data_IF_108712378355
#
_entry.id   IF_108712378355
#
_cell.length_a   1.000
_cell.length_b   1.000
_cell.length_c   1.000
_cell.angle_alpha   90.00
_cell.angle_beta   90.00
_cell.angle_gamma   90.00
#
_symmetry.space_group_name_H-M   'P 1'
#
loop_
_entity.id
_entity.type
_entity.pdbx_description
1 polymer ?
#
# COMPACT_ATOMS: atom_id res chain seq x y z
N UNK A 1 -20.74 5.20 -0.44
CA UNK A 1 -19.00 6.02 -0.76
C UNK A 1 -18.88 6.95 -1.43
N UNK A 2 -18.44 7.95 -1.01
CA UNK A 2 -18.90 9.35 -1.63
C UNK A 2 -17.52 9.77 -2.42
N UNK A 3 -17.02 8.89 -3.43
CA UNK A 3 -15.96 9.81 -4.11
C UNK A 3 -16.40 10.26 -5.65
N UNK A 4 -15.91 11.41 -6.24
CA UNK A 4 -16.13 12.05 -7.43
C UNK A 4 -14.99 12.03 -8.44
N UNK A 5 -15.00 11.00 -9.05
CA UNK A 5 -13.70 11.42 -10.19
C UNK A 5 -14.16 12.64 -11.76
N UNK A 6 -13.52 13.21 -11.54
CA UNK A 6 -13.62 14.13 -12.61
C UNK A 6 -12.18 14.35 -13.64
N UNK A 7 -12.68 14.33 -14.90
CA UNK A 7 -11.42 14.87 -15.72
C UNK A 7 -11.43 16.50 -16.49
N UNK A 8 -12.71 16.75 -16.05
CA UNK A 8 -13.11 18.50 -16.19
C UNK A 8 -14.38 18.66 -14.96
N UNK A 9 -14.79 19.95 -14.97
CA UNK A 9 -15.86 20.49 -14.38
C UNK A 9 -15.91 20.30 -12.75
N UNK A 10 -14.78 20.73 -12.04
CA UNK A 10 -14.88 20.02 -10.82
C UNK A 10 -16.08 21.16 -9.95
N UNK A 11 -16.57 19.85 -9.12
CA UNK A 11 -17.55 20.24 -7.80
C UNK A 11 -16.26 20.56 -6.68
N UNK A 12 -16.59 21.27 -5.66
CA UNK A 12 -15.70 21.66 -5.04
C UNK A 12 -15.89 20.57 -3.78
N UNK A 13 -15.09 20.16 -3.42
CA UNK A 13 -15.06 19.26 -1.77
C UNK A 13 -14.29 19.48 -0.94
N UNK A 14 -14.19 19.29 -0.11
CA UNK A 14 -13.06 19.61 1.21
C UNK A 14 -11.84 18.71 0.64
N UNK A 15 -11.73 17.74 0.00
CA UNK A 15 -10.55 16.89 -0.01
C UNK A 15 -10.30 16.83 -1.69
N UNK A 16 -9.19 16.86 -2.16
CA UNK A 16 -8.47 16.66 -3.34
C UNK A 16 -7.57 15.37 -3.47
N UNK A 17 -7.40 14.42 -4.30
CA UNK A 17 -6.69 13.37 -4.39
C UNK A 17 -6.07 13.63 -6.16
N UNK A 18 -5.35 13.56 -5.90
CA UNK A 18 -4.43 13.50 -7.71
C UNK A 18 -3.84 12.31 -7.60
N UNK A 19 -4.14 11.57 -8.10
CA UNK A 19 -3.18 10.16 -9.01
C UNK A 19 -4.36 8.91 -8.62
N UNK A 20 -4.73 8.28 -9.29
CA UNK A 20 -5.47 6.78 -8.67
C UNK A 20 -4.54 5.76 -8.51
N UNK A 21 -3.53 5.70 -8.25
CA UNK A 21 -2.50 4.99 -7.96
C UNK A 21 -2.79 3.83 -6.76
N UNK A 22 -2.19 2.79 -5.79
CA UNK A 22 -2.88 2.36 -4.29
C UNK A 22 -2.81 3.52 -3.76
N UNK A 23 -1.72 4.50 -3.33
CA UNK A 23 -1.90 5.48 -2.62
C UNK A 23 -3.02 6.61 -2.88
N UNK A 24 -3.16 7.06 -3.93
CA UNK A 24 -4.38 7.75 -4.00
C UNK A 24 -5.97 7.15 -3.63
N UNK A 25 -6.20 5.93 -4.44
CA UNK A 25 -7.24 5.53 -4.01
C UNK A 25 -7.47 4.76 -2.35
N UNK A 26 -6.68 4.66 -1.92
CA UNK A 26 -6.38 4.52 -0.30
C UNK A 26 -7.03 5.24 0.49
N UNK A 27 -6.07 6.00 0.01
CA UNK A 27 -6.19 7.63 0.62
C UNK A 27 -7.97 8.52 0.66
N UNK A 28 -8.17 8.24 -0.81
CA UNK A 28 -9.44 8.84 -1.02
C UNK A 28 -10.61 7.81 -0.48
N UNK A 29 -10.54 6.77 -0.37
CA UNK A 29 -11.50 5.91 0.67
C UNK A 29 -11.40 5.84 1.92
N UNK A 30 -10.00 6.35 2.57
CA UNK A 30 -10.54 6.84 4.48
C UNK A 30 -10.76 7.91 4.57
N UNK A 31 -10.92 9.30 3.26
CA UNK A 31 -11.35 10.60 3.36
C UNK A 31 -12.61 10.29 3.09
N UNK A 32 -13.27 9.26 2.22
CA UNK A 32 -14.08 9.13 2.18
C UNK A 32 -15.69 8.67 2.88
N UNK A 33 -15.00 8.52 4.41
CA UNK A 33 -15.89 7.82 5.49
C UNK A 33 -15.79 9.02 6.38
N UNK A 34 -14.89 9.87 5.98
CA UNK A 34 -15.48 11.33 6.80
C UNK A 34 -16.25 12.70 5.89
N UNK A 35 -15.50 12.56 4.73
CA UNK A 35 -16.20 13.83 3.86
C UNK A 35 -16.35 13.33 2.41
N UNK A 36 -16.39 14.30 1.30
CA UNK A 36 -16.61 14.00 0.36
C UNK A 36 -15.30 14.54 -0.54
N UNK A 37 -14.93 13.64 -0.89
CA UNK A 37 -13.41 13.58 -2.40
C UNK A 37 -13.57 13.56 -3.34
N UNK A 38 -12.82 14.40 -4.28
CA UNK A 38 -12.73 14.82 -5.38
C UNK A 38 -11.41 13.79 -5.97
N UNK A 39 -11.28 12.91 -6.67
CA UNK A 39 -10.01 12.16 -7.20
C UNK A 39 -9.91 12.70 -8.59
N UNK A 40 -9.08 12.77 -8.84
CA UNK A 40 -8.65 13.75 -10.18
C UNK A 40 -7.42 12.46 -10.85
N UNK A 41 -7.36 11.73 -12.08
CA UNK A 41 -6.49 11.20 -12.79
C UNK A 41 -6.62 11.63 -14.16
N UNK A 42 -5.04 11.16 -14.61
CA UNK A 42 -4.45 11.58 -15.86
C UNK A 42 -5.33 11.01 -17.28
N UNK A 43 -5.85 10.11 -16.86
CA UNK A 43 -6.03 8.54 -17.73
C UNK A 43 -8.03 7.60 -17.02
N UNK A 44 -8.04 6.90 -17.30
CA UNK A 44 -9.01 5.59 -16.47
C UNK A 44 -8.42 5.76 -15.10
N UNK A 45 -9.38 5.00 -14.31
CA UNK A 45 -9.11 4.97 -12.82
C UNK A 45 -8.35 3.71 -12.60
N UNK A 46 -8.35 2.81 -13.90
CA UNK A 46 -7.27 1.90 -14.08
C UNK A 46 -5.71 1.50 -14.32
N UNK A 47 -5.82 2.76 -14.99
CA UNK A 47 -4.60 3.15 -15.79
C UNK A 47 -3.46 3.70 -14.76
N UNK A 48 -2.74 3.18 -14.04
CA UNK A 48 -1.45 3.69 -13.32
C UNK A 48 -0.52 2.11 -13.04
N UNK A 49 0.78 2.77 -12.21
CA UNK A 49 1.85 1.46 -12.44
C UNK A 49 1.55 0.55 -11.72
N UNK A 50 0.71 1.04 -10.43
CA UNK A 50 0.33 0.33 -9.78
C UNK A 50 -0.69 -0.73 -10.19
N UNK A 51 -1.21 -1.00 -11.04
CA UNK A 51 -2.40 -2.13 -11.76
C UNK A 51 -0.71 -3.03 -12.72
N UNK A 52 -0.03 -2.67 -13.08
CA UNK A 52 1.19 -3.61 -13.59
C UNK A 52 2.30 -4.06 -12.48
N UNK A 53 2.39 -3.53 -10.66
CA UNK A 53 2.71 -4.40 -9.99
C UNK A 53 2.77 -5.77 -10.23
N UNK A 54 4.07 -6.65 -10.25
CA UNK A 54 4.11 -8.00 -9.96
C UNK A 54 4.95 -8.62 -8.74
N UNK A 55 6.09 -7.72 -7.81
CA UNK A 55 6.74 -8.37 -7.09
C UNK A 55 5.56 -8.39 -6.51
N UNK A 56 4.72 -7.60 -5.68
CA UNK A 56 3.83 -8.01 -4.44
C UNK A 56 4.25 -7.04 -3.06
N UNK A 57 3.57 -7.45 -2.28
CA UNK A 57 3.71 -6.23 -0.92
C UNK A 57 4.60 -6.48 0.50
N UNK A 58 5.67 -5.88 0.13
CA UNK A 58 6.87 -6.51 2.29
C UNK A 58 6.44 -6.25 2.92
N UNK A 59 5.56 -7.05 3.79
CA UNK A 59 5.26 -6.84 5.28
C UNK A 59 5.61 -8.00 6.07
N UNK A 60 6.04 -7.33 7.55
CA UNK A 60 6.38 -8.21 8.38
C UNK A 60 5.31 -9.09 9.40
N UNK A 61 4.66 -9.94 8.64
CA UNK A 61 3.32 -10.87 9.25
C UNK A 61 3.84 -12.01 9.98
N UNK A 62 5.05 -12.78 9.58
CA UNK A 62 5.15 -14.13 9.82
C UNK A 62 5.69 -14.27 11.31
N UNK A 63 5.44 -15.46 11.94
CA UNK A 63 6.17 -15.66 13.43
C UNK A 63 7.41 -15.39 13.41
N UNK A 64 8.30 -15.81 12.26
CA UNK A 64 9.52 -15.91 12.13
C UNK A 64 10.17 -14.47 11.85
N UNK A 65 9.30 -13.23 11.37
CA UNK A 65 9.75 -11.78 10.73
C UNK A 65 9.36 -10.97 11.83
N UNK A 66 9.88 -9.83 11.97
CA UNK A 66 9.38 -9.05 12.66
C UNK A 66 9.52 -7.52 12.11
N UNK A 67 9.15 -6.63 12.02
CA UNK A 67 9.18 -4.78 11.80
C UNK A 67 10.54 -4.45 11.77
N UNK A 68 11.31 -4.71 13.20
CA UNK A 68 12.87 -4.54 13.19
C UNK A 68 13.79 -5.04 12.15
N UNK A 69 13.01 -6.94 11.77
CA UNK A 69 13.66 -7.05 10.70
C UNK A 69 14.24 -6.19 9.64
N UNK A 70 12.71 -6.33 9.28
CA UNK A 70 12.25 -5.37 8.02
C UNK A 70 12.89 -4.03 8.00
N UNK A 71 13.31 -3.08 9.05
CA UNK A 71 13.99 -2.20 9.59
C UNK A 71 14.98 -2.07 8.78
N UNK A 72 16.00 -3.15 9.55
CA UNK A 72 17.23 -3.44 9.56
C UNK A 72 17.58 -3.74 7.56
N UNK A 73 17.01 -4.34 7.46
CA UNK A 73 16.68 -4.60 5.88
C UNK A 73 16.72 -3.77 5.14
N UNK A 74 15.90 -2.50 5.31
CA UNK A 74 15.78 -1.35 4.60
C UNK A 74 16.63 -0.73 4.90
N UNK A 75 16.89 -0.10 5.61
CA UNK A 75 18.23 0.73 6.22
C UNK A 75 19.08 0.55 5.69
N UNK A 76 19.92 -0.89 5.49
CA UNK A 76 21.22 -1.22 4.91
C UNK A 76 20.87 -1.55 3.56
N UNK A 77 19.59 -1.87 2.58
CA UNK A 77 19.22 -1.83 1.37
C UNK A 77 19.33 0.07 0.86
N UNK A 78 19.20 1.17 2.07
CA UNK A 78 19.12 2.13 1.69
C UNK A 78 19.98 3.00 1.33
N UNK A 79 21.36 2.33 1.88
CA UNK A 79 22.87 2.97 1.53
C UNK A 79 22.96 3.94 2.39
N UNK A 80 22.22 4.79 3.57
CA UNK A 80 22.62 5.74 4.00
C UNK A 80 21.61 7.25 3.82
N UNK A 81 20.99 6.54 2.35
CA UNK A 81 20.33 7.41 2.27
C UNK A 81 18.44 7.83 2.83
N UNK A 82 18.22 6.77 3.43
CA UNK A 82 16.99 6.54 4.15
C UNK A 82 16.43 7.54 5.07
N UNK A 83 15.28 8.27 5.47
CA UNK A 83 14.92 8.84 6.05
C UNK A 83 14.57 7.96 7.17
N UNK A 84 15.01 7.39 8.44
CA UNK A 84 14.89 6.50 9.57
C UNK A 84 13.14 6.54 10.01
N UNK A 85 12.88 8.07 10.81
CA UNK A 85 11.53 7.97 11.12
C UNK A 85 10.42 7.53 9.57
N UNK A 86 11.07 7.62 8.70
CA UNK A 86 9.92 7.05 7.59
C UNK A 86 10.00 5.59 7.02
N UNK A 87 11.14 4.83 7.52
CA UNK A 87 11.29 3.48 7.42
C UNK A 87 10.31 3.52 8.76
N UNK A 88 10.34 3.80 9.62
CA UNK A 88 9.94 2.87 10.64
C UNK A 88 8.45 3.04 11.19
N UNK A 89 8.20 4.46 10.37
CA UNK A 89 6.58 4.19 10.24
C UNK A 89 6.02 3.11 9.16
N UNK A 90 6.91 3.24 7.82
CA UNK A 90 6.45 1.79 6.89
C UNK A 90 6.56 0.68 7.60
N UNK A 91 7.15 -0.10 8.32
CA UNK A 91 7.86 -1.04 8.60
C UNK A 91 6.96 -1.49 9.57
N UNK A 92 6.81 -0.30 11.14
CA UNK A 92 5.39 -0.55 11.56
C UNK A 92 3.70 -0.74 11.60
N UNK A 93 3.80 0.28 10.93
CA UNK A 93 2.14 0.83 10.24
C UNK A 93 2.02 -0.46 9.32
N UNK A 94 2.73 -1.06 8.92
CA UNK A 94 2.83 -1.89 7.43
C UNK A 94 1.75 -3.43 7.73
N UNK A 95 1.74 -4.20 8.74
CA UNK A 95 0.96 -4.95 9.03
C UNK A 95 -0.59 -4.89 9.20
N UNK A 96 -0.44 -3.72 9.62
CA UNK A 96 -2.18 -3.12 9.63
C UNK A 96 -2.60 -3.07 8.53
N UNK A 97 -2.05 -2.03 7.83
CA UNK A 97 -2.49 -2.05 6.43
C UNK A 97 -2.76 -2.81 5.56
N UNK A 98 -1.93 -3.52 5.50
CA UNK A 98 -1.80 -5.17 4.87
C UNK A 98 -3.42 -6.34 5.22
N UNK A 99 -3.59 -6.15 6.81
CA UNK A 99 -4.78 -6.60 6.81
C UNK A 99 -5.98 -5.87 7.01
N UNK A 100 -6.16 -4.61 6.56
CA UNK A 100 -7.22 -3.52 6.31
C UNK A 100 -7.85 -4.07 4.59
N UNK A 101 -6.30 -4.28 4.01
CA UNK A 101 -6.84 -4.73 2.38
C UNK A 101 -7.31 -5.97 2.06
N UNK A 102 -6.67 -6.91 3.19
CA UNK A 102 -7.43 -7.89 3.18
C UNK A 102 -8.94 -8.17 3.67
N UNK A 103 -9.28 -7.10 4.49
CA UNK A 103 -10.66 -7.02 4.90
C UNK A 103 -11.50 -5.95 3.74
N UNK A 104 -10.73 -5.35 2.83
CA UNK A 104 -11.24 -5.03 1.84
C UNK A 104 -11.73 -5.78 0.60
N UNK A 105 -10.97 -7.07 0.97
CA UNK A 105 -11.57 -8.04 -0.23
C UNK A 105 -10.35 -8.69 -1.10
N UNK A 106 -9.09 -7.70 -1.06
CA UNK A 106 -7.91 -7.64 -1.55
C UNK A 106 -7.22 -9.29 -1.57
N UNK A 107 -7.58 -10.15 -2.86
CA UNK A 107 -7.34 -11.66 -2.51
C UNK A 107 -5.94 -12.08 -2.72
N UNK A 108 -5.01 -11.71 -1.59
CA UNK A 108 -3.60 -12.36 -1.26
C UNK A 108 -3.66 -13.40 -1.58
N UNK A 109 -2.56 -14.13 -2.11
CA UNK A 109 -2.47 -15.55 -2.08
C UNK A 109 -2.36 -16.48 -1.30
N UNK A 110 -2.85 -17.11 -0.96
CA UNK A 110 -2.87 -18.19 0.67
C UNK A 110 -2.56 -19.65 0.41
N UNK A 111 -2.13 -20.45 0.88
CA UNK A 111 -2.05 -21.66 1.11
C UNK A 111 -2.67 -22.54 2.28
N UNK A 112 -3.43 -23.31 2.26
CA UNK A 112 -4.08 -24.33 3.96
C UNK A 112 -3.98 -22.81 4.77
N UNK A 113 -4.96 -22.26 4.35
CA UNK A 113 -5.58 -21.10 5.04
C UNK A 113 -3.78 -20.16 5.88
N UNK A 114 -2.85 -19.92 5.30
CA UNK A 114 -2.19 -18.83 5.51
C UNK A 114 -1.49 -18.06 4.46
N UNK A 115 -1.51 -16.76 4.33
CA UNK A 115 -0.37 -15.93 3.39
C UNK A 115 0.63 -16.89 2.78
N UNK A 116 0.93 -17.14 1.92
CA UNK A 116 2.06 -17.13 0.55
C UNK A 116 2.88 -15.36 0.70
N UNK A 117 3.91 -16.33 1.42
CA UNK A 117 5.55 -14.75 1.00
C UNK A 117 6.22 -15.73 0.16
N UNK A 118 6.76 -14.79 -0.68
CA UNK A 118 7.77 -14.75 -1.07
C UNK A 118 9.19 -14.43 -0.64
N UNK A 119 10.95 -14.22 -0.69
CA UNK A 119 11.67 -13.85 -0.16
C UNK A 119 12.35 -12.93 -1.33
N UNK A 120 12.61 -11.81 -1.85
CA UNK A 120 13.02 -10.62 -2.75
C UNK A 120 14.15 -10.13 -2.40
N UNK A 121 14.71 -9.75 -3.37
CA UNK A 121 16.03 -8.62 -2.99
C UNK A 121 16.57 -8.62 -1.88
N UNK A 122 16.59 -7.15 -0.85
CA UNK A 122 17.48 -7.66 0.31
C UNK A 122 17.06 -7.71 1.29
N UNK A 123 16.20 -8.69 1.17
CA UNK A 123 14.62 -8.95 2.49
C UNK A 123 15.94 -9.95 3.21
N UNK A 124 15.97 -10.35 4.27
CA UNK A 124 16.45 -11.26 5.22
C UNK A 124 15.35 -12.36 5.42
N UNK A 125 14.47 -11.83 5.43
CA UNK A 125 12.99 -12.85 5.60
C UNK A 125 12.16 -13.26 4.40
N UNK A 126 11.68 -14.03 4.22
CA UNK A 126 10.08 -14.12 3.40
C UNK A 126 9.32 -13.54 3.82
N UNK A 127 9.14 -12.33 2.95
CA UNK A 127 7.68 -11.43 3.38
C UNK A 127 6.78 -10.58 2.73
N UNK A 128 7.12 -10.65 1.11
CA UNK A 128 6.59 -10.67 0.40
C UNK A 128 5.06 -11.02 -0.29
N UNK A 129 4.35 -10.32 0.11
CA UNK A 129 3.02 -11.40 -0.22
C UNK A 129 2.30 -10.89 -2.06
N UNK A 130 2.23 -11.87 -2.90
CA UNK A 130 1.26 -11.57 -4.14
C UNK A 130 -0.61 -11.76 -4.11
N UNK A 131 -0.65 -11.27 -4.96
CA UNK A 131 -2.04 -11.38 -5.26
C UNK A 131 -2.97 -11.23 -6.83
#
# INVERSE_FOLDING_TARGET
MKITVATTGLKVAPFLVIGSGIAGLYTALKLAEIAEVTLVTKETLKESNTTYAQGGVAVALSASDSPDLHYTDTIKAGAGLCLPAAVDVLVNEGPERVKELIAMGVPFDTEAGALVTTREAAHSRPRVLHA
#
